data_IF_623877366439
#
_entry.id   IF_623877366439
#
_cell.length_a   1.000
_cell.length_b   1.000
_cell.length_c   1.000
_cell.angle_alpha   90.00
_cell.angle_beta   90.00
_cell.angle_gamma   90.00
#
_symmetry.space_group_name_H-M   'P 1'
#
loop_
_entity.id
_entity.type
_entity.pdbx_description
1 polymer ?
#
# COMPACT_ATOMS: atom_id res chain seq x y z
N UNK A 1 -64.72 -42.31 9.75
CA UNK A 1 -63.66 -41.00 9.31
C UNK A 1 -62.94 -39.94 9.77
N UNK A 2 -61.44 -40.56 10.02
CA UNK A 2 -60.52 -39.88 9.78
C UNK A 2 -60.28 -38.93 11.16
N UNK A 3 -58.64 -38.73 11.20
CA UNK A 3 -58.15 -38.54 11.90
C UNK A 3 -57.83 -36.71 11.97
N UNK A 4 -57.44 -36.19 12.42
CA UNK A 4 -55.96 -35.59 13.08
C UNK A 4 -55.39 -34.75 14.16
N UNK A 5 -54.69 -35.27 14.97
CA UNK A 5 -54.14 -34.30 16.22
C UNK A 5 -53.02 -33.36 15.44
N UNK A 6 -52.65 -32.21 15.83
CA UNK A 6 -51.58 -31.77 15.23
C UNK A 6 -51.13 -30.49 15.98
N UNK A 7 -50.11 -30.56 17.22
CA UNK A 7 -49.08 -29.61 18.00
C UNK A 7 -48.28 -29.19 17.30
N UNK A 8 -46.84 -27.91 17.71
CA UNK A 8 -47.41 -26.65 17.88
C UNK A 8 -45.97 -26.10 16.78
N UNK A 9 -45.95 -24.50 16.79
CA UNK A 9 -45.36 -23.89 15.77
C UNK A 9 -44.68 -23.45 17.11
N UNK A 10 -43.35 -23.86 17.07
CA UNK A 10 -42.23 -23.51 17.98
C UNK A 10 -40.67 -24.00 17.44
N UNK A 11 -40.26 -23.33 16.55
CA UNK A 11 -38.91 -23.14 16.11
C UNK A 11 -37.83 -22.30 15.17
N UNK A 12 -37.92 -21.27 15.85
CA UNK A 12 -37.49 -20.19 15.00
C UNK A 12 -36.40 -19.06 15.68
N UNK A 13 -35.73 -19.73 16.63
CA UNK A 13 -34.62 -18.72 17.45
C UNK A 13 -33.32 -19.28 17.56
N UNK A 14 -33.00 -20.40 16.48
CA UNK A 14 -31.73 -20.35 16.32
C UNK A 14 -30.39 -20.13 15.66
N UNK A 15 -31.26 -19.31 14.35
CA UNK A 15 -30.09 -18.83 13.44
C UNK A 15 -29.45 -17.66 13.71
N UNK A 16 -29.64 -16.78 14.75
CA UNK A 16 -28.95 -15.70 15.51
C UNK A 16 -27.30 -16.33 15.84
N UNK A 17 -27.38 -16.59 16.89
CA UNK A 17 -26.23 -17.48 17.56
C UNK A 17 -24.89 -18.30 16.68
N UNK A 18 -25.28 -18.55 15.27
CA UNK A 18 -24.21 -19.25 14.35
C UNK A 18 -23.59 -17.84 13.85
N UNK A 19 -24.41 -16.59 13.51
CA UNK A 19 -24.21 -15.78 12.41
C UNK A 19 -22.85 -14.85 13.28
N UNK A 20 -22.78 -14.39 14.59
CA UNK A 20 -22.16 -13.71 15.51
C UNK A 20 -20.74 -14.85 16.12
N UNK A 21 -21.16 -16.03 16.37
CA UNK A 21 -19.67 -16.68 16.25
C UNK A 21 -18.80 -16.78 15.47
N UNK A 22 -19.23 -16.93 14.24
CA UNK A 22 -18.46 -16.93 12.81
C UNK A 22 -17.76 -15.58 12.70
N UNK A 23 -18.51 -14.02 12.99
CA UNK A 23 -17.91 -13.10 12.84
C UNK A 23 -16.79 -12.73 13.72
N UNK A 24 -16.93 -13.15 14.89
CA UNK A 24 -15.46 -13.30 15.81
C UNK A 24 -14.62 -14.16 15.31
N UNK A 25 -14.79 -15.45 14.99
CA UNK A 25 -13.72 -15.89 14.51
C UNK A 25 -13.19 -15.89 12.71
N UNK A 26 -14.00 -15.01 12.90
CA UNK A 26 -13.00 -14.19 11.03
C UNK A 26 -12.48 -13.36 11.45
N UNK A 27 -12.55 -11.77 12.59
CA UNK A 27 -11.95 -11.07 12.86
C UNK A 27 -10.41 -11.85 13.97
N UNK A 28 -11.09 -12.68 14.74
CA UNK A 28 -9.59 -13.14 14.92
C UNK A 28 -8.70 -13.82 14.04
N UNK A 29 -9.05 -14.77 13.39
CA UNK A 29 -7.85 -14.77 12.06
C UNK A 29 -7.86 -13.97 11.07
N UNK A 30 -8.13 -12.30 10.67
CA UNK A 30 -8.08 -11.77 10.32
C UNK A 30 -7.39 -10.55 10.94
N UNK A 31 -7.16 -10.27 12.43
CA UNK A 31 -5.68 -9.65 13.29
C UNK A 31 -4.25 -10.86 13.24
N UNK A 32 -4.60 -12.49 13.06
CA UNK A 32 -3.69 -13.23 12.90
C UNK A 32 -2.94 -13.22 11.82
N UNK A 33 -3.77 -13.19 10.46
CA UNK A 33 -3.16 -12.68 9.26
C UNK A 33 -2.15 -11.27 9.36
N UNK A 34 -2.65 -10.51 9.65
CA UNK A 34 -2.28 -8.96 9.76
C UNK A 34 -0.80 -9.44 10.08
N UNK A 35 -1.11 -9.98 11.76
CA UNK A 35 0.38 -9.95 12.40
C UNK A 35 1.27 -10.97 11.78
N UNK A 36 0.58 -12.27 11.14
CA UNK A 36 1.77 -13.26 10.50
C UNK A 36 2.82 -12.33 9.17
N UNK A 37 1.98 -11.84 8.48
CA UNK A 37 2.78 -10.53 7.59
C UNK A 37 3.60 -9.82 7.94
N UNK A 38 3.80 -9.27 9.16
CA UNK A 38 4.42 -8.56 9.89
C UNK A 38 3.96 -7.07 10.02
N UNK A 39 2.79 -6.93 9.55
CA UNK A 39 2.66 -5.19 8.99
C UNK A 39 2.79 -4.01 10.24
N UNK A 40 2.93 -4.60 11.43
CA UNK A 40 3.51 -3.84 12.35
C UNK A 40 4.79 -2.99 12.10
N UNK A 41 5.68 -4.11 11.74
CA UNK A 41 6.93 -3.98 11.49
C UNK A 41 6.97 -3.18 10.09
N UNK A 42 6.19 -3.15 9.04
CA UNK A 42 6.68 -2.68 7.76
C UNK A 42 5.59 -1.30 8.04
N UNK A 43 4.80 -1.18 8.84
CA UNK A 43 4.29 0.38 9.39
C UNK A 43 5.20 0.95 10.05
N UNK A 44 6.10 0.73 10.69
CA UNK A 44 6.74 1.19 11.62
C UNK A 44 8.12 1.58 10.67
N UNK A 45 8.81 0.63 9.76
CA UNK A 45 9.43 0.94 8.65
C UNK A 45 9.26 2.10 7.96
N UNK A 46 7.81 2.21 7.03
CA UNK A 46 6.96 3.24 6.85
C UNK A 46 7.48 4.26 7.61
N UNK A 47 6.70 4.51 8.63
CA UNK A 47 6.75 5.88 9.07
C UNK A 47 8.06 6.93 9.64
N UNK A 48 9.13 5.43 9.69
CA UNK A 48 10.44 5.81 9.94
C UNK A 48 11.28 6.57 9.01
N UNK A 49 10.42 6.08 7.73
CA UNK A 49 10.94 6.75 6.52
C UNK A 49 10.88 7.91 6.13
N UNK A 50 9.12 7.85 6.79
CA UNK A 50 8.53 9.75 6.28
C UNK A 50 8.89 10.31 7.24
N UNK A 51 9.59 10.16 8.53
CA UNK A 51 9.79 10.93 9.47
C UNK A 51 11.51 11.27 9.11
N UNK A 52 12.55 10.58 8.37
CA UNK A 52 13.39 10.53 7.97
C UNK A 52 13.03 11.76 6.53
N UNK A 53 11.99 11.57 6.09
CA UNK A 53 12.06 12.66 4.23
C UNK A 53 11.51 13.48 5.18
N UNK A 54 10.60 13.35 6.04
CA UNK A 54 10.30 14.90 6.65
C UNK A 54 11.16 15.83 7.26
N UNK A 55 12.72 15.23 7.57
CA UNK A 55 13.57 16.07 8.38
C UNK A 55 13.83 16.40 7.45
N UNK A 56 14.30 15.84 5.87
CA UNK A 56 15.12 16.20 5.24
C UNK A 56 14.33 17.77 4.47
N UNK A 57 13.07 17.49 4.35
CA UNK A 57 12.57 18.77 3.91
C UNK A 57 12.20 19.78 4.48
N UNK A 58 12.25 19.91 5.87
CA UNK A 58 12.36 20.62 7.41
C UNK A 58 13.71 21.45 7.03
N UNK A 59 14.56 21.29 6.84
CA UNK A 59 16.21 21.96 6.11
C UNK A 59 16.16 22.80 5.48
N UNK A 60 15.14 22.19 4.42
CA UNK A 60 15.18 23.09 3.31
C UNK A 60 14.10 24.32 3.16
N UNK A 61 13.09 24.30 4.02
CA UNK A 61 11.83 24.85 4.22
C UNK A 61 12.02 26.19 4.72
N UNK A 62 12.98 26.17 5.26
CA UNK A 62 13.31 27.13 6.05
C UNK A 62 14.40 28.31 5.63
N UNK A 63 14.43 29.79 5.75
CA UNK A 63 15.29 30.53 5.06
C UNK A 63 16.67 30.15 5.38
N UNK A 64 17.43 30.46 4.90
CA UNK A 64 19.24 30.43 4.81
C UNK A 64 19.17 30.71 6.46
N UNK A 65 18.91 32.26 6.50
CA UNK A 65 19.32 33.04 7.66
C UNK A 65 17.86 33.25 9.01
N UNK A 66 17.24 31.99 8.54
CA UNK A 66 16.05 31.66 9.85
C UNK A 66 17.62 32.00 11.48
N UNK A 67 16.73 32.49 12.05
CA UNK A 67 17.53 31.86 13.24
C UNK A 67 17.13 30.80 14.20
N UNK A 68 18.07 30.07 15.15
CA UNK A 68 18.28 28.87 15.85
C UNK A 68 16.62 28.89 16.39
N UNK A 69 16.21 29.81 17.29
CA UNK A 69 14.86 29.90 18.07
C UNK A 69 13.78 29.78 16.68
N UNK A 70 13.95 29.90 15.43
CA UNK A 70 12.59 29.85 14.60
C UNK A 70 13.00 28.16 13.79
N UNK A 71 14.72 28.17 14.36
CA UNK A 71 14.54 26.45 13.57
C UNK A 71 13.81 25.34 14.53
N UNK A 72 14.33 25.70 16.26
CA UNK A 72 13.55 24.71 16.82
C UNK A 72 12.11 24.99 16.98
N UNK A 73 11.45 25.95 16.49
CA UNK A 73 10.05 25.81 16.52
C UNK A 73 9.74 25.53 15.43
N UNK A 74 10.03 25.33 14.25
CA UNK A 74 9.34 24.79 13.24
C UNK A 74 9.64 23.06 13.42
N UNK A 75 10.83 22.47 14.17
CA UNK A 75 11.18 21.41 14.27
C UNK A 75 10.28 20.75 15.06
N UNK A 76 9.69 21.60 16.39
CA UNK A 76 8.42 21.12 16.94
C UNK A 76 7.28 21.06 16.42
N UNK A 77 6.92 21.57 15.59
CA UNK A 77 5.33 21.79 14.66
C UNK A 77 6.27 20.91 13.97
N UNK A 78 6.88 20.59 12.85
CA UNK A 78 7.08 19.23 12.16
C UNK A 78 6.71 17.97 13.00
N UNK A 79 6.95 18.22 14.21
CA UNK A 79 7.03 16.94 15.41
C UNK A 79 5.54 17.12 15.78
N UNK A 80 4.66 17.77 15.57
CA UNK A 80 4.01 17.30 16.36
C UNK A 80 2.72 17.28 14.72
N UNK A 81 3.28 17.39 13.39
CA UNK A 81 2.61 17.51 12.56
C UNK A 81 2.76 15.79 12.28
N UNK A 82 3.94 15.26 12.58
CA UNK A 82 4.50 13.55 12.23
C UNK A 82 3.33 12.46 13.42
N UNK A 83 3.24 13.31 14.67
CA UNK A 83 2.52 12.79 15.86
C UNK A 83 1.36 12.31 15.67
N UNK A 84 0.79 13.43 14.99
CA UNK A 84 -0.83 13.68 14.51
C UNK A 84 -1.18 12.56 13.32
N UNK A 85 -0.14 12.83 12.59
CA UNK A 85 -0.15 11.95 10.88
C UNK A 85 -0.44 10.09 11.78
N UNK A 86 0.78 9.92 12.55
CA UNK A 86 1.20 8.74 13.70
C UNK A 86 -0.37 7.90 14.12
N UNK A 87 -0.98 9.27 14.92
CA UNK A 87 -2.01 8.82 15.58
C UNK A 87 -3.23 8.31 14.52
N UNK A 88 -3.75 9.37 13.53
CA UNK A 88 -4.45 9.18 12.73
C UNK A 88 -4.50 7.70 12.14
N UNK A 89 -3.23 7.57 11.95
CA UNK A 89 -2.52 5.97 10.84
C UNK A 89 -3.15 4.87 11.71
N UNK A 90 -2.61 4.99 13.32
CA UNK A 90 -3.05 3.63 13.98
C UNK A 90 -4.48 3.41 14.21
N UNK A 91 -5.28 4.56 14.08
CA UNK A 91 -6.93 5.01 14.18
C UNK A 91 -7.81 4.18 12.60
N UNK A 92 -6.27 4.12 11.39
CA UNK A 92 -6.66 3.35 10.05
C UNK A 92 -6.44 2.03 10.44
N UNK A 93 -5.50 1.42 10.82
CA UNK A 93 -4.58 0.23 11.17
C UNK A 93 -5.68 -0.31 12.65
N UNK A 94 -6.14 0.22 13.18
CA UNK A 94 -7.37 -0.73 14.32
C UNK A 94 -8.94 -0.96 13.53
N UNK A 95 -8.71 -0.89 12.31
CA UNK A 95 -9.69 -1.04 11.21
C UNK A 95 -9.75 -2.11 10.58
N UNK A 96 -8.31 -2.87 10.08
CA UNK A 96 -7.77 -2.96 9.03
C UNK A 96 -8.43 -5.30 9.09
N UNK A 97 -8.53 -5.26 10.81
CA UNK A 97 -9.06 -6.21 10.98
C UNK A 97 -10.41 -7.06 10.27
N UNK A 98 -10.82 -5.81 10.69
CA UNK A 98 -12.74 -5.39 10.08
C UNK A 98 -12.95 -5.81 8.47
N UNK A 99 -11.83 -5.32 7.76
CA UNK A 99 -11.91 -4.81 6.26
C UNK A 99 -11.32 -5.96 6.21
N UNK A 100 -9.92 -7.53 6.38
CA UNK A 100 -9.88 -7.98 6.18
C UNK A 100 -11.18 -9.26 6.59
N UNK A 101 -12.18 -8.99 7.90
CA UNK A 101 -13.08 -10.39 8.38
C UNK A 101 -13.95 -9.99 6.95
N UNK A 102 -14.33 -8.88 6.10
CA UNK A 102 -15.71 -8.59 5.73
C UNK A 102 -15.28 -9.33 4.36
N UNK A 103 -13.96 -8.93 3.19
CA UNK A 103 -13.43 -8.86 2.35
C UNK A 103 -13.11 -10.69 1.97
N UNK A 104 -12.09 -11.11 3.33
CA UNK A 104 -11.68 -12.98 3.03
C UNK A 104 -12.70 -13.59 3.46
N UNK A 105 -13.43 -14.43 3.23
CA UNK A 105 -13.55 -15.55 3.94
C UNK A 105 -12.69 -16.48 4.89
N UNK A 106 -13.36 -17.24 5.92
CA UNK A 106 -12.69 -17.79 7.16
C UNK A 106 -11.44 -18.85 6.61
N UNK A 107 -11.59 -19.33 5.10
CA UNK A 107 -10.77 -20.30 4.70
C UNK A 107 -9.80 -19.92 4.04
N UNK A 108 -9.83 -18.57 3.40
CA UNK A 108 -8.78 -17.74 3.00
C UNK A 108 -7.59 -17.07 4.28
N UNK A 109 -8.56 -16.58 5.10
CA UNK A 109 -8.03 -15.86 6.04
C UNK A 109 -7.41 -17.02 7.15
N UNK A 110 -7.60 -18.15 7.00
CA UNK A 110 -6.80 -19.13 7.97
C UNK A 110 -5.32 -20.11 6.92
N UNK A 111 -5.60 -20.17 5.43
CA UNK A 111 -4.91 -20.40 4.71
C UNK A 111 -3.76 -19.23 4.82
N UNK A 112 -4.11 -18.16 4.72
CA UNK A 112 -2.84 -16.89 4.99
C UNK A 112 -2.13 -16.82 6.08
N UNK A 113 -2.92 -17.38 7.22
CA UNK A 113 -2.32 -17.48 8.77
C UNK A 113 -1.39 -18.67 8.04
N UNK A 114 -1.68 -20.21 8.08
CA UNK A 114 -0.87 -21.20 7.86
C UNK A 114 0.38 -20.99 7.48
N UNK A 115 0.05 -20.00 6.28
CA UNK A 115 1.22 -20.08 5.33
C UNK A 115 2.39 -19.19 5.74
N UNK A 116 1.56 -17.78 6.11
CA UNK A 116 2.76 -17.04 6.66
C UNK A 116 3.35 -17.32 7.93
N UNK A 117 2.75 -18.33 8.69
CA UNK A 117 3.16 -18.28 10.12
C UNK A 117 4.15 -19.96 9.46
N UNK A 118 4.36 -20.04 9.05
CA UNK A 118 5.03 -21.54 8.33
C UNK A 118 6.63 -21.06 8.48
N UNK A 119 7.44 -21.70 8.26
CA UNK A 119 9.01 -21.59 7.83
C UNK A 119 8.95 -20.89 6.16
N UNK A 120 8.79 -21.56 5.56
CA UNK A 120 8.52 -20.88 3.77
C UNK A 120 8.24 -19.85 3.96
N UNK A 121 6.83 -19.41 4.44
CA UNK A 121 6.15 -18.05 4.77
C UNK A 121 6.93 -17.12 5.10
N UNK A 122 7.27 -17.09 6.27
CA UNK A 122 8.36 -16.19 7.19
C UNK A 122 9.43 -15.90 6.53
N UNK A 123 10.08 -17.16 5.50
CA UNK A 123 11.88 -17.04 5.09
C UNK A 123 11.32 -16.34 3.81
N UNK A 124 9.79 -16.32 3.38
CA UNK A 124 9.47 -15.43 2.02
C UNK A 124 9.76 -13.83 1.91
N UNK A 125 8.77 -13.63 3.30
CA UNK A 125 9.00 -12.09 3.50
C UNK A 125 9.93 -11.63 4.25
N UNK A 126 11.16 -12.69 4.46
CA UNK A 126 12.40 -11.86 5.38
C UNK A 126 13.14 -11.72 3.61
N UNK A 127 12.99 -12.35 3.13
CA UNK A 127 13.83 -12.73 1.59
C UNK A 127 12.72 -11.05 0.54
N UNK A 128 12.00 -11.12 0.66
CA UNK A 128 10.98 -9.76 -0.23
C UNK A 128 12.44 -8.79 -0.65
N UNK A 129 13.21 -7.84 0.67
CA UNK A 129 13.68 -7.25 0.46
C UNK A 129 15.15 -7.83 -0.38
N UNK A 130 15.50 -8.80 -0.24
CA UNK A 130 17.04 -9.13 -1.04
C UNK A 130 16.52 -8.97 -2.32
N UNK A 131 15.36 -9.79 -2.99
CA UNK A 131 14.83 -9.74 -4.07
C UNK A 131 14.84 -8.10 -4.96
N UNK A 132 13.84 -7.05 -4.43
CA UNK A 132 14.16 -6.00 -4.81
C UNK A 132 15.48 -4.90 -4.48
N UNK A 133 16.30 -5.34 -3.91
CA UNK A 133 18.08 -5.55 -3.17
C UNK A 133 18.70 -5.40 -4.87
N UNK A 134 18.12 -6.80 -5.18
CA UNK A 134 19.24 -7.52 -6.40
C UNK A 134 18.19 -6.89 -7.48
N UNK A 135 17.16 -6.21 -7.64
CA UNK A 135 16.68 -6.26 -8.76
C UNK A 135 16.95 -4.46 -9.05
N UNK A 136 17.72 -3.80 -8.04
CA UNK A 136 18.10 -2.21 -8.05
C UNK A 136 19.27 -2.14 -9.48
N UNK A 137 20.58 -2.82 -9.58
CA UNK A 137 20.88 -3.11 -10.52
C UNK A 137 20.80 -3.17 -12.00
N UNK A 138 19.54 -4.24 -11.89
CA UNK A 138 19.11 -4.83 -13.30
C UNK A 138 18.21 -3.47 -13.92
N UNK A 139 17.21 -2.49 -13.12
CA UNK A 139 16.55 -1.51 -13.55
C UNK A 139 17.69 -0.36 -13.86
N UNK A 140 19.00 -0.28 -13.36
CA UNK A 140 19.91 0.69 -13.49
C UNK A 140 20.36 0.31 -14.95
N UNK A 141 20.78 -1.03 -14.91
CA UNK A 141 21.61 -0.88 -16.52
C UNK A 141 20.41 -0.90 -17.48
N UNK A 142 18.66 -1.06 -17.37
CA UNK A 142 17.53 -0.73 -18.19
C UNK A 142 17.56 0.49 -18.58
N UNK A 143 17.65 1.18 -17.54
CA UNK A 143 18.04 2.61 -17.96
C UNK A 143 19.29 2.94 -18.70
N UNK A 144 20.56 3.00 -18.55
CA UNK A 144 21.52 3.58 -18.94
C UNK A 144 21.41 2.90 -20.44
N UNK A 145 20.62 1.90 -20.61
CA UNK A 145 20.24 1.36 -21.97
C UNK A 145 19.37 1.71 -22.83
N UNK A 146 18.22 2.48 -22.19
CA UNK A 146 17.06 2.97 -23.28
C UNK A 146 17.74 4.41 -23.00
N UNK A 147 18.21 5.28 -22.54
CA UNK A 147 18.80 6.45 -22.37
C UNK A 147 19.20 7.31 -23.79
N UNK A 148 20.26 6.34 -24.41
CA UNK A 148 20.80 6.41 -26.09
C UNK A 148 19.64 6.34 -26.90
N UNK A 149 18.74 5.32 -26.78
CA UNK A 149 17.75 5.01 -27.59
C UNK A 149 16.39 6.38 -27.59
N UNK A 150 16.19 6.86 -26.69
CA UNK A 150 15.38 7.81 -25.93
C UNK A 150 16.08 8.93 -26.81
N UNK A 151 17.29 9.43 -26.93
CA UNK A 151 17.70 10.85 -27.57
C UNK A 151 17.76 10.09 -29.15
N UNK A 152 18.51 9.16 -29.72
CA UNK A 152 18.25 8.98 -30.84
C UNK A 152 16.69 9.05 -31.74
N UNK A 153 15.80 8.75 -30.73
CA UNK A 153 14.44 8.85 -31.75
C UNK A 153 13.71 10.26 -31.05
N UNK A 154 14.01 10.89 -30.17
CA UNK A 154 14.17 12.76 -30.36
C UNK A 154 14.70 13.20 -31.69
N UNK A 155 16.42 12.54 -31.71
CA UNK A 155 16.58 13.06 -33.05
C UNK A 155 16.10 12.79 -34.10
N UNK A 156 15.78 11.98 -34.64
CA UNK A 156 14.99 11.67 -35.73
C UNK A 156 13.44 12.47 -35.62
N UNK A 157 12.90 12.02 -34.85
CA UNK A 157 11.65 12.96 -34.87
C UNK A 157 12.12 14.53 -35.15
N UNK A 158 13.45 15.35 -34.48
CA UNK A 158 13.16 16.79 -34.95
C UNK A 158 13.77 16.94 -36.08
N UNK A 159 14.27 15.62 -36.86
CA UNK A 159 14.99 16.07 -38.18
C UNK A 159 13.50 15.73 -39.20
N UNK A 160 12.48 14.85 -38.79
CA UNK A 160 11.20 14.85 -39.54
C UNK A 160 10.59 15.63 -39.86
N UNK A 161 10.61 16.31 -38.33
CA UNK A 161 9.55 17.69 -38.00
C UNK A 161 10.22 18.83 -39.20
N UNK A 162 11.52 19.20 -39.28
CA UNK A 162 12.24 19.69 -40.27
C UNK A 162 11.90 19.54 -41.62
N UNK A 163 12.35 18.55 -41.73
CA UNK A 163 11.92 17.94 -43.45
C UNK A 163 10.33 18.33 -44.06
N UNK A 164 9.47 17.95 -42.85
CA UNK A 164 7.75 18.10 -42.82
C UNK A 164 7.38 19.84 -43.16
N UNK A 165 8.43 20.51 -42.38
CA UNK A 165 8.38 22.29 -42.53
C UNK A 165 8.39 22.45 -43.94
N UNK A 166 9.67 21.86 -44.36
CA UNK A 166 10.71 22.28 -45.56
C UNK A 166 9.69 21.74 -46.99
N UNK A 167 9.29 21.08 -47.17
CA UNK A 167 8.05 20.69 -48.64
C UNK A 167 7.09 22.00 -48.02
N UNK A 168 6.98 22.59 -49.57
CA UNK A 168 6.15 23.62 -49.76
C UNK A 168 4.82 22.77 -49.82
N UNK A 169 3.67 23.37 -49.87
CA UNK A 169 2.37 23.42 -49.64
C UNK A 169 2.62 22.78 -51.34
N UNK A 170 1.38 21.38 -51.56
CA UNK A 170 1.10 21.35 -53.13
C UNK A 170 0.31 22.55 -53.24
N UNK A 171 0.66 23.29 -54.52
CA UNK A 171 -0.11 24.28 -54.80
C UNK A 171 -1.45 23.57 -55.27
N UNK A 172 -2.29 24.63 -54.50
CA UNK A 172 -3.78 24.62 -54.53
C UNK A 172 -3.75 25.16 -56.25
N UNK A 173 -4.26 23.88 -57.53
CA UNK A 173 -4.89 24.22 -58.70
C UNK A 173 -6.18 24.96 -58.67
N UNK A 174 -6.72 26.25 -59.79
CA UNK A 174 -7.58 26.29 -59.38
C UNK A 174 -8.50 25.79 -60.09
#
# INVERSE_FOLDING_TARGET
MKFTRLLPVLLALATGAFAQDNNATKLTLAREAIAAVKADKMFDSMMAQMKQMSAQMASSALPPQATPAQRKKFDEFQGKIMDLSMESAKGMLAQMDQIYADVYSEAELKAMVAFFKSAEGQSMLAKQPQIMQRMMPLMQSMQRDLMPKMKDLTTQFEADMKETKAMPAPAQKP
#
